data_IF_719214197454
#
_entry.id   IF_719214197454
#
_cell.length_a   1.000
_cell.length_b   1.000
_cell.length_c   1.000
_cell.angle_alpha   90.00
_cell.angle_beta   90.00
_cell.angle_gamma   90.00
#
_symmetry.space_group_name_H-M   'P 1'
#
loop_
_entity.id
_entity.type
_entity.pdbx_description
1 polymer ?
#
# COMPACT_ATOMS: atom_id res chain seq x y z
N UNK A 1 20.73 0.08 2.16
CA UNK A 1 20.62 -1.18 1.49
C UNK A 1 19.71 -1.54 0.37
N UNK A 2 20.05 -2.21 -0.96
CA UNK A 2 18.89 -2.91 -1.47
C UNK A 2 17.94 -3.80 -1.01
N UNK A 3 16.81 -4.43 -1.03
CA UNK A 3 15.77 -5.12 -0.27
C UNK A 3 16.74 -6.68 -0.40
N UNK A 4 16.87 -6.71 -1.84
CA UNK A 4 17.22 -8.07 -1.81
C UNK A 4 19.20 -8.65 -1.75
N UNK A 5 19.54 -7.79 -1.33
CA UNK A 5 21.33 -7.46 -1.39
C UNK A 5 21.38 -8.57 0.35
N UNK A 6 20.44 -7.98 1.53
CA UNK A 6 20.16 -8.81 2.59
C UNK A 6 20.06 -9.90 2.55
N UNK A 7 19.43 -10.59 1.66
CA UNK A 7 18.83 -12.01 1.57
C UNK A 7 19.54 -13.05 1.12
N UNK A 8 20.02 -14.24 2.03
CA UNK A 8 20.92 -15.31 1.98
C UNK A 8 21.10 -16.08 0.09
N UNK A 9 22.44 -16.28 0.13
CA UNK A 9 22.58 -17.07 -1.23
C UNK A 9 22.77 -18.24 -0.91
N UNK A 10 21.89 -19.04 -1.77
CA UNK A 10 21.49 -20.52 -2.43
C UNK A 10 22.42 -20.60 -3.64
N UNK A 11 22.58 -22.15 -2.91
CA UNK A 11 22.95 -22.95 -4.36
C UNK A 11 21.86 -23.00 -4.81
N UNK A 12 21.47 -23.12 -6.32
CA UNK A 12 20.39 -23.15 -7.04
C UNK A 12 20.69 -24.11 -8.44
N UNK A 13 20.75 -25.17 -8.68
CA UNK A 13 20.37 -25.66 -10.29
C UNK A 13 19.02 -25.33 -10.92
N UNK A 14 18.72 -24.60 -11.77
CA UNK A 14 17.66 -24.27 -12.04
C UNK A 14 17.17 -24.81 -13.76
N UNK A 15 18.32 -25.60 -14.36
CA UNK A 15 18.19 -26.79 -14.99
C UNK A 15 18.56 -28.09 -14.74
N UNK A 16 18.70 -28.40 -13.68
CA UNK A 16 18.39 -29.86 -12.68
C UNK A 16 20.05 -30.31 -13.75
N UNK A 17 20.96 -29.93 -14.07
CA UNK A 17 22.32 -30.98 -14.69
C UNK A 17 23.85 -30.95 -13.67
N UNK A 18 23.16 -30.90 -12.64
CA UNK A 18 24.32 -30.91 -11.34
C UNK A 18 25.30 -29.64 -11.81
N UNK A 19 24.92 -28.44 -12.30
CA UNK A 19 25.75 -27.15 -11.71
C UNK A 19 25.05 -26.19 -11.10
N UNK A 20 25.24 -26.00 -10.28
CA UNK A 20 24.64 -25.00 -9.27
C UNK A 20 25.15 -23.65 -9.08
N UNK A 21 24.06 -22.65 -9.34
CA UNK A 21 25.22 -21.37 -9.47
C UNK A 21 24.26 -20.73 -8.18
N UNK A 22 25.41 -19.83 -7.43
CA UNK A 22 25.05 -18.99 -6.12
C UNK A 22 23.83 -18.29 -6.60
N UNK A 23 22.63 -18.34 -5.85
CA UNK A 23 21.47 -16.92 -6.54
C UNK A 23 21.01 -16.51 -5.09
N UNK A 24 20.65 -15.57 -5.27
CA UNK A 24 20.18 -15.19 -3.87
C UNK A 24 18.32 -15.66 -3.91
N UNK A 25 18.44 -16.06 -2.49
CA UNK A 25 16.90 -16.46 -1.85
C UNK A 25 15.76 -15.53 -1.98
N UNK A 26 15.27 -15.63 -3.13
CA UNK A 26 14.20 -14.88 -3.12
C UNK A 26 12.75 -15.73 -2.75
N UNK A 27 12.83 -17.03 -2.48
CA UNK A 27 11.75 -17.35 -1.62
C UNK A 27 11.26 -17.32 -0.46
N UNK A 28 12.19 -16.44 0.21
CA UNK A 28 12.17 -16.16 1.91
C UNK A 28 11.25 -14.43 1.51
N UNK A 29 10.30 -14.53 1.86
CA UNK A 29 9.46 -13.16 2.44
C UNK A 29 9.15 -13.05 3.75
N UNK A 30 9.79 -11.47 3.92
CA UNK A 30 9.43 -10.97 5.49
C UNK A 30 8.21 -9.89 5.10
N UNK A 31 7.20 -10.01 6.64
CA UNK A 31 6.50 -9.31 6.72
C UNK A 31 6.46 -8.44 8.13
N UNK A 32 6.05 -7.48 8.09
CA UNK A 32 6.16 -6.59 9.49
C UNK A 32 4.83 -7.13 10.50
N UNK A 33 5.34 -7.34 11.82
CA UNK A 33 4.22 -7.77 12.93
C UNK A 33 3.75 -6.79 12.84
N UNK A 34 2.34 -7.10 12.99
CA UNK A 34 1.28 -5.97 13.20
C UNK A 34 1.61 -4.84 14.63
N UNK A 35 2.30 -5.61 15.35
CA UNK A 35 2.56 -4.93 16.88
C UNK A 35 3.51 -4.00 16.62
N UNK A 36 4.38 -3.83 15.53
CA UNK A 36 5.44 -2.52 15.47
C UNK A 36 4.51 -1.92 14.81
N UNK A 37 3.34 -1.84 13.79
CA UNK A 37 2.78 -0.94 13.14
C UNK A 37 1.63 -0.57 13.90
N UNK A 38 1.61 -0.32 15.29
CA UNK A 38 0.82 0.10 16.59
C UNK A 38 2.06 0.78 17.46
N UNK A 39 3.03 1.33 17.07
CA UNK A 39 4.16 2.39 17.63
C UNK A 39 3.95 3.12 16.97
N UNK A 40 2.89 3.67 17.50
CA UNK A 40 3.07 5.53 16.92
C UNK A 40 4.11 6.42 17.20
N UNK A 41 5.38 6.11 18.28
CA UNK A 41 6.18 6.78 18.07
C UNK A 41 7.38 5.90 17.18
N UNK A 42 7.38 5.77 16.81
CA UNK A 42 8.44 5.20 15.62
C UNK A 42 8.13 5.75 13.76
N UNK A 43 6.62 5.95 13.75
CA UNK A 43 6.29 6.13 12.51
C UNK A 43 5.83 7.73 12.71
N UNK A 44 5.93 8.18 11.25
CA UNK A 44 5.41 9.61 10.63
C UNK A 44 3.76 9.25 9.81
N UNK A 45 2.54 10.05 9.60
CA UNK A 45 1.86 9.51 8.89
C UNK A 45 2.27 10.54 7.83
N UNK A 46 1.88 10.28 6.68
CA UNK A 46 2.02 10.94 5.26
C UNK A 46 1.58 10.83 4.57
N UNK A 47 0.90 12.01 3.98
CA UNK A 47 -0.35 12.06 2.84
C UNK A 47 0.56 12.02 1.40
N UNK A 48 0.48 10.85 0.17
CA UNK A 48 1.09 10.77 -0.28
C UNK A 48 0.45 11.92 -1.61
N UNK A 49 1.69 12.73 -1.93
CA UNK A 49 1.60 13.90 -3.04
C UNK A 49 1.07 13.28 -4.59
N UNK A 50 0.35 14.22 -5.05
CA UNK A 50 -0.20 13.66 -6.57
C UNK A 50 1.35 13.26 -7.37
N UNK A 51 1.35 12.46 -8.24
CA UNK A 51 2.59 11.44 -9.03
C UNK A 51 3.75 11.43 -8.47
N UNK A 52 3.60 11.15 -6.82
CA UNK A 52 4.88 10.64 -5.88
C UNK A 52 4.91 9.09 -6.18
N UNK A 53 5.80 8.42 -6.31
CA UNK A 53 5.90 7.08 -5.81
C UNK A 53 6.84 7.09 -4.88
N UNK A 54 6.97 5.25 -4.39
CA UNK A 54 7.89 4.76 -3.58
C UNK A 54 9.09 5.39 -3.50
N UNK A 55 9.55 5.62 -4.07
CA UNK A 55 10.96 6.14 -4.36
C UNK A 55 10.89 7.46 -4.07
N UNK A 56 10.39 8.15 -4.55
CA UNK A 56 10.26 10.04 -4.36
C UNK A 56 9.99 9.77 -3.03
N UNK A 57 8.92 9.23 -2.05
CA UNK A 57 8.60 9.54 -1.04
C UNK A 57 9.69 9.22 -0.01
N UNK A 58 10.53 7.65 -0.32
CA UNK A 58 11.79 7.55 0.13
C UNK A 58 12.56 8.20 0.03
N UNK A 59 13.01 9.27 -1.10
CA UNK A 59 13.70 10.07 -1.08
C UNK A 59 14.39 11.21 -0.48
N UNK A 60 12.39 11.50 -0.30
CA UNK A 60 12.42 12.67 0.35
C UNK A 60 11.86 12.38 2.10
N UNK A 61 12.29 11.61 2.57
CA UNK A 61 11.71 11.08 3.69
C UNK A 61 13.03 10.67 4.87
N UNK A 62 13.29 9.77 3.72
CA UNK A 62 14.86 9.23 3.94
C UNK A 62 16.46 9.53 3.24
N UNK A 63 16.21 10.69 2.30
CA UNK A 63 17.63 10.61 2.02
C UNK A 63 17.78 9.95 0.72
N UNK A 64 17.41 9.26 0.27
CA UNK A 64 17.66 8.18 -0.45
C UNK A 64 16.20 7.03 -1.61
N UNK A 65 16.34 7.25 -2.39
CA UNK A 65 15.27 6.44 -3.13
C UNK A 65 15.13 4.65 -2.83
N UNK A 66 16.66 4.20 -2.59
CA UNK A 66 16.80 2.59 -2.08
C UNK A 66 15.86 2.41 -0.75
N UNK A 67 15.67 3.24 -0.24
CA UNK A 67 14.41 2.73 0.99
C UNK A 67 13.19 2.60 0.76
N UNK A 68 12.57 2.35 -0.88
CA UNK A 68 11.16 2.64 -1.01
C UNK A 68 10.90 1.44 -0.71
N UNK A 69 11.62 0.15 -0.51
CA UNK A 69 11.18 -0.99 0.17
C UNK A 69 10.45 -1.33 1.63
N UNK A 70 11.38 -0.23 2.75
CA UNK A 70 10.92 -0.06 3.95
C UNK A 70 9.49 0.57 4.28
N UNK A 71 9.28 1.38 3.06
CA UNK A 71 7.65 2.34 2.68
C UNK A 71 6.94 1.07 2.51
N UNK A 72 7.24 0.37 1.27
CA UNK A 72 6.15 -0.76 1.32
C UNK A 72 5.82 -1.59 1.99
N UNK A 73 7.17 -2.00 2.64
CA UNK A 73 6.98 -3.22 3.53
C UNK A 73 6.15 -2.73 5.08
N UNK A 74 6.29 -1.42 5.06
CA UNK A 74 5.60 -1.07 6.65
C UNK A 74 4.02 -0.72 6.27
N UNK A 75 3.92 -0.37 5.10
CA UNK A 75 2.75 -0.35 4.43
C UNK A 75 1.70 -1.40 3.66
N UNK A 76 2.07 -2.81 3.88
CA UNK A 76 1.77 -3.85 3.47
C UNK A 76 1.92 -3.79 2.11
N UNK A 77 2.53 -3.14 1.23
CA UNK A 77 2.43 -2.92 0.24
C UNK A 77 2.89 -3.56 -1.14
N UNK A 78 2.34 -5.09 -2.06
CA UNK A 78 3.16 -5.79 -2.26
C UNK A 78 3.35 -5.53 -3.92
N UNK A 79 2.15 -4.73 -4.11
CA UNK A 79 2.11 -4.64 -5.95
C UNK A 79 1.47 -2.89 -6.24
N UNK A 80 2.94 -2.25 -6.29
CA UNK A 80 2.99 -0.76 -6.84
C UNK A 80 1.27 -0.25 -7.48
N UNK A 81 1.25 -1.35 -8.67
CA UNK A 81 0.07 -0.47 -9.49
C UNK A 81 -1.24 -0.56 -9.40
N UNK A 82 -1.22 -1.71 -8.03
CA UNK A 82 -2.69 -2.29 -7.06
C UNK A 82 -2.57 -1.70 -5.89
N UNK A 83 -1.71 -1.21 -4.74
CA UNK A 83 -1.89 -1.05 -3.85
C UNK A 83 -1.65 -0.10 -3.05
N UNK A 84 -0.77 1.07 -4.32
CA UNK A 84 -0.42 2.57 -4.17
C UNK A 84 -1.53 3.37 -4.61
N UNK A 85 -1.07 4.94 -4.27
CA UNK A 85 -2.38 5.54 -4.60
C UNK A 85 -2.38 5.96 -5.97
N UNK A 86 -2.93 5.98 -6.70
CA UNK A 86 -3.63 6.25 -8.33
C UNK A 86 -3.48 7.67 -8.24
N UNK A 87 -2.11 8.34 -9.20
CA UNK A 87 -2.71 9.71 -10.00
C UNK A 87 -3.99 10.04 -10.12
N UNK A 88 -4.66 11.29 -10.75
CA UNK A 88 -5.61 11.27 -11.47
C UNK A 88 -5.99 11.03 -13.00
N UNK A 89 -4.99 11.08 -13.28
CA UNK A 89 -4.57 10.67 -14.82
C UNK A 89 -4.56 8.93 -14.76
N UNK A 90 -3.78 8.07 -13.52
CA UNK A 90 -3.93 6.85 -13.73
C UNK A 90 -5.59 6.80 -13.02
N UNK A 91 -6.04 7.16 -12.15
CA UNK A 91 -7.38 6.41 -11.46
C UNK A 91 -8.27 6.84 -12.62
N UNK A 92 -8.21 7.87 -13.87
CA UNK A 92 -9.30 8.08 -14.72
C UNK A 92 -9.42 6.79 -15.80
N UNK A 93 -7.55 6.42 -16.20
CA UNK A 93 -7.48 5.19 -17.27
C UNK A 93 -8.16 4.00 -16.26
N UNK A 94 -8.15 3.86 -15.23
CA UNK A 94 -8.20 2.48 -14.57
C UNK A 94 -10.08 2.10 -14.49
N UNK A 95 -10.67 3.46 -14.33
CA UNK A 95 -11.83 3.77 -14.56
C UNK A 95 -12.14 3.45 -15.79
N UNK A 96 -12.26 3.79 -16.82
CA UNK A 96 -12.60 3.72 -18.27
C UNK A 96 -11.82 2.32 -18.32
N UNK A 97 -10.83 1.93 -18.23
CA UNK A 97 -11.11 0.32 -18.36
C UNK A 97 -12.09 -0.75 -17.66
N UNK A 98 -12.28 -0.45 -16.65
CA UNK A 98 -13.11 -1.63 -15.55
C UNK A 98 -14.40 -0.76 -15.97
N UNK A 99 -14.95 0.13 -15.94
CA UNK A 99 -16.61 0.47 -16.69
C UNK A 99 -16.99 1.60 -17.61
N UNK A 100 -18.12 1.36 -18.17
CA UNK A 100 -18.43 1.91 -19.23
C UNK A 100 -18.75 3.30 -18.77
N UNK A 101 -18.91 4.75 -19.33
CA UNK A 101 -19.59 5.61 -18.79
C UNK A 101 -20.94 5.17 -18.29
N UNK A 102 -21.66 4.43 -18.60
CA UNK A 102 -23.24 4.25 -18.05
C UNK A 102 -22.81 3.72 -16.58
N UNK A 103 -22.02 2.63 -16.11
CA UNK A 103 -21.63 1.88 -15.49
C UNK A 103 -20.77 3.22 -13.99
N UNK A 104 -20.53 3.98 -14.46
CA UNK A 104 -19.81 4.80 -13.77
C UNK A 104 -20.77 5.83 -12.88
N UNK A 105 -22.02 5.85 -13.18
CA UNK A 105 -23.01 6.66 -12.34
C UNK A 105 -24.14 5.72 -12.15
N UNK A 106 -23.98 4.96 -12.11
CA UNK A 106 -24.70 3.50 -11.76
C UNK A 106 -24.39 3.17 -10.05
N UNK A 107 -25.13 2.95 -9.26
CA UNK A 107 -25.68 2.81 -7.87
C UNK A 107 -24.51 1.64 -7.33
N UNK A 108 -23.48 2.16 -6.37
CA UNK A 108 -22.77 0.18 -6.66
C UNK A 108 -23.00 0.20 -5.19
N UNK A 109 -23.77 1.13 -3.85
CA UNK A 109 -24.20 0.76 -2.53
C UNK A 109 -25.30 2.05 -2.33
N UNK A 110 -25.48 2.02 -0.82
CA UNK A 110 -26.33 3.14 0.05
C UNK A 110 -25.95 3.16 1.02
N UNK A 111 -26.18 4.53 1.45
CA UNK A 111 -25.39 4.53 2.50
C UNK A 111 -26.07 5.57 3.61
N UNK A 112 -26.03 5.26 4.76
CA UNK A 112 -26.72 6.74 5.63
C UNK A 112 -25.01 6.82 7.08
N UNK A 113 -25.03 7.88 7.43
CA UNK A 113 -24.44 8.47 8.59
C UNK A 113 -24.97 8.08 9.25
N UNK A 114 -23.68 7.14 10.19
CA UNK A 114 -24.43 6.97 11.56
C UNK A 114 -25.27 8.14 12.78
N UNK A 115 -25.80 8.13 13.46
CA UNK A 115 -26.99 9.13 14.50
C UNK A 115 -26.26 8.98 15.63
N UNK A 116 -25.55 8.23 15.90
CA UNK A 116 -24.99 8.62 17.45
C UNK A 116 -23.45 8.32 17.62
N UNK A 117 -22.93 8.79 18.39
CA UNK A 117 -20.92 8.20 18.22
C UNK A 117 -20.61 9.33 16.91
N UNK A 118 -19.65 8.45 16.12
CA UNK A 118 -18.74 9.22 15.14
C UNK A 118 -20.02 9.16 13.97
N UNK A 119 -20.35 10.30 13.49
CA UNK A 119 -21.12 10.62 12.77
C UNK A 119 -20.22 11.09 11.45
N UNK A 120 -19.28 10.66 11.49
CA UNK A 120 -18.13 10.32 10.08
C UNK A 120 -18.49 9.05 9.39
N UNK A 121 -19.07 8.07 10.47
CA UNK A 121 -18.91 6.85 9.97
C UNK A 121 -20.09 6.31 8.84
N UNK A 122 -19.99 5.70 8.05
CA UNK A 122 -21.06 5.47 6.86
C UNK A 122 -21.31 3.88 7.24
N UNK A 123 -22.84 3.71 7.28
CA UNK A 123 -23.11 2.24 7.52
C UNK A 123 -23.91 2.41 5.77
N UNK A 124 -23.74 0.50 5.62
CA UNK A 124 -23.84 0.47 4.06
C UNK A 124 -25.42 -0.36 4.44
N UNK A 125 -26.95 0.58 3.47
CA UNK A 125 -27.82 0.20 3.74
C UNK A 125 -28.51 -0.39 2.65
N UNK A 126 -29.80 -1.08 2.93
CA UNK A 126 -30.63 -1.64 1.45
C UNK A 126 -31.08 -0.28 0.75
N UNK A 127 -31.31 -0.29 -0.58
CA UNK A 127 -32.11 0.59 -1.30
C UNK A 127 -33.42 0.81 -0.66
N UNK A 128 -33.82 2.28 -0.85
CA UNK A 128 -34.96 2.37 -0.19
C UNK A 128 -35.04 3.01 1.23
N UNK A 129 -34.12 3.08 2.20
CA UNK A 129 -33.77 3.32 3.76
C UNK A 129 -34.12 4.54 3.40
N UNK A 130 -34.91 5.17 4.18
CA UNK A 130 -35.05 6.60 4.36
C UNK A 130 -33.83 7.52 4.82
N UNK A 131 -33.34 8.43 4.00
CA UNK A 131 -32.36 9.23 4.67
C UNK A 131 -31.46 8.72 4.01
N UNK A 132 -30.78 7.60 3.03
CA UNK A 132 -29.94 6.84 2.21
C UNK A 132 -29.31 7.81 1.27
N UNK A 133 -28.53 7.80 1.49
CA UNK A 133 -27.65 8.25 -0.09
C UNK A 133 -26.92 6.86 -0.84
N UNK A 134 -26.99 7.91 -2.27
CA UNK A 134 -26.44 6.70 -2.81
C UNK A 134 -24.95 6.93 -3.26
N UNK A 135 -24.31 6.18 -3.20
CA UNK A 135 -22.84 5.73 -3.68
C UNK A 135 -22.51 5.27 -5.44
N UNK A 136 -22.17 6.16 -5.87
CA UNK A 136 -22.09 5.22 -7.04
C UNK A 136 -20.56 5.21 -7.62
N UNK A 137 -20.74 4.42 -8.79
CA UNK A 137 -19.47 2.76 -8.91
C UNK A 137 -18.34 4.23 -9.03
N UNK A 138 -18.51 5.35 -9.21
CA UNK A 138 -17.18 6.08 -9.65
C UNK A 138 -16.55 6.95 -8.24
N UNK A 139 -17.71 6.87 -7.47
CA UNK A 139 -17.30 7.58 -5.71
C UNK A 139 -16.66 6.81 -5.29
N UNK A 140 -16.91 5.58 -5.06
CA UNK A 140 -16.26 4.13 -4.84
C UNK A 140 -15.36 3.83 -5.01
N UNK A 141 -14.83 4.30 -6.12
CA UNK A 141 -13.33 3.70 -6.55
C UNK A 141 -12.71 4.97 -6.02
N UNK A 142 -12.71 6.49 -5.97
CA UNK A 142 -12.11 7.24 -5.65
C UNK A 142 -12.01 7.47 -4.87
N UNK A 143 -12.97 7.05 -3.22
CA UNK A 143 -13.09 6.65 -2.13
C UNK A 143 -11.94 5.82 -1.88
N UNK A 144 -11.73 4.18 -2.45
CA UNK A 144 -11.02 3.49 -2.43
C UNK A 144 -9.44 3.92 -2.69
N UNK A 145 -9.67 4.89 -3.80
CA UNK A 145 -8.27 5.35 -3.84
C UNK A 145 -7.22 6.25 -2.76
N UNK A 146 -8.26 7.10 -2.04
CA UNK A 146 -8.19 8.02 -1.06
C UNK A 146 -7.94 7.40 -0.06
N UNK A 147 -8.17 6.19 0.06
CA UNK A 147 -7.96 5.46 1.81
C UNK A 147 -6.36 5.20 1.40
N UNK A 148 -5.39 4.90 0.30
CA UNK A 148 -4.49 4.31 0.35
C UNK A 148 -3.24 5.72 0.31
N UNK A 149 -3.86 6.78 -0.06
CA UNK A 149 -3.16 8.06 0.30
C UNK A 149 -2.70 8.19 1.49
N UNK A 150 -2.88 8.17 2.54
CA UNK A 150 -2.40 8.11 3.97
C UNK A 150 -2.11 7.00 4.34
N UNK A 151 -0.34 7.26 4.60
CA UNK A 151 0.83 6.29 4.74
C UNK A 151 1.47 6.05 6.10
N UNK A 152 1.96 5.38 6.51
CA UNK A 152 3.22 5.25 7.55
C UNK A 152 4.72 5.22 7.20
N UNK A 153 5.35 6.33 7.51
CA UNK A 153 6.86 6.15 7.22
C UNK A 153 7.31 6.16 8.71
N UNK A 154 8.58 5.14 8.21
CA UNK A 154 9.62 4.95 8.97
C UNK A 154 10.18 6.34 9.92
N UNK A 155 10.33 6.89 11.01
CA UNK A 155 11.30 7.74 11.31
C UNK A 155 13.01 7.59 11.41
N UNK A 156 13.84 8.46 10.51
CA UNK A 156 15.22 8.56 10.13
C UNK A 156 15.69 7.84 11.66
N UNK A 157 15.91 7.85 12.25
CA UNK A 157 16.62 8.07 13.83
C UNK A 157 16.05 6.30 14.10
N UNK A 158 15.20 5.35 13.91
CA UNK A 158 14.75 3.90 13.45
C UNK A 158 15.43 3.50 12.34
N UNK A 159 15.84 3.87 11.40
CA UNK A 159 15.88 3.14 10.32
C UNK A 159 16.92 2.04 10.34
N UNK A 160 18.04 2.71 11.23
CA UNK A 160 19.45 1.92 11.14
C UNK A 160 19.09 0.38 11.87
N UNK A 161 18.08 0.56 13.11
CA UNK A 161 17.30 -0.31 13.53
C UNK A 161 16.69 -1.59 13.05
N UNK A 162 15.76 -1.12 12.25
CA UNK A 162 14.88 -1.61 11.08
C UNK A 162 15.68 -2.51 9.87
N UNK A 163 17.22 -1.83 9.71
CA UNK A 163 18.28 -2.62 9.07
C UNK A 163 18.42 -3.52 9.37
N UNK A 164 19.14 -3.55 10.83
CA UNK A 164 19.57 -4.36 11.28
C UNK A 164 18.42 -5.48 11.70
N UNK A 165 17.43 -5.39 12.04
CA UNK A 165 16.30 -6.24 12.56
C UNK A 165 15.84 -7.13 10.89
N UNK A 166 15.59 -6.26 10.14
CA UNK A 166 15.34 -7.32 8.84
C UNK A 166 16.56 -8.31 8.26
N UNK A 167 18.04 -7.74 8.25
CA UNK A 167 18.79 -8.54 8.21
C UNK A 167 18.91 -9.87 9.22
N UNK A 168 18.85 -10.14 10.06
CA UNK A 168 18.33 -11.19 10.89
C UNK A 168 17.06 -11.85 10.42
N UNK A 169 16.65 -11.67 10.00
CA UNK A 169 14.79 -12.32 9.63
C UNK A 169 15.69 -12.50 8.21
N UNK A 170 16.01 -12.60 7.63
CA UNK A 170 16.84 -12.85 5.87
C UNK A 170 17.72 -13.93 6.28
#
# INVERSE_FOLDING_TARGET
MSYFENFQKILYDPVGNNNPKLMTNIMKRVRMRANMKKEVVMLDPYDVQENETPEIVADKHHGSPIYHWVVMLLNDISDVNHDWVKSTRQLQKYLTDKYTVTQLSEAHHYEISQSSGDTSIKIQVLQGTSGATTVTNYEYEVALNEEKRTIDLLRNEYLGFFEDEFQNLV
#
